data_IF_505353745331
#
_entry.id   IF_505353745331
#
_cell.length_a   1.000
_cell.length_b   1.000
_cell.length_c   1.000
_cell.angle_alpha   90.00
_cell.angle_beta   90.00
_cell.angle_gamma   90.00
#
_symmetry.space_group_name_H-M   'P 1'
#
loop_
_entity.id
_entity.type
_entity.pdbx_description
1 polymer ?
#
# COMPACT_ATOMS: atom_id res chain seq x y z
N UNK A 1 10.57 11.19 12.33
CA UNK A 1 10.85 10.81 10.92
C UNK A 1 11.33 9.30 10.74
N UNK A 2 10.68 8.46 10.79
CA UNK A 2 10.10 7.00 10.49
C UNK A 2 11.86 6.64 9.62
N UNK A 3 12.79 6.14 10.12
CA UNK A 3 14.18 5.44 9.49
C UNK A 3 13.87 4.89 7.97
N UNK A 4 12.54 4.13 7.46
CA UNK A 4 11.94 4.44 6.39
C UNK A 4 11.83 5.48 5.53
N UNK A 5 11.26 6.04 6.23
CA UNK A 5 10.99 7.73 5.34
C UNK A 5 12.18 8.49 4.93
N UNK A 6 12.89 8.45 5.83
CA UNK A 6 14.37 9.23 5.62
C UNK A 6 14.95 8.27 4.33
N UNK A 7 15.25 7.14 4.64
CA UNK A 7 15.39 6.07 3.15
C UNK A 7 15.23 6.78 2.25
N UNK A 8 13.43 7.11 1.98
CA UNK A 8 12.82 7.45 0.72
C UNK A 8 13.11 9.23 0.48
N UNK A 9 13.70 9.61 0.93
CA UNK A 9 14.06 10.91 0.88
C UNK A 9 15.14 10.96 0.48
N UNK A 10 16.08 10.14 0.58
CA UNK A 10 17.48 9.40 -0.11
C UNK A 10 17.28 9.12 -1.51
N UNK A 11 16.17 8.45 -2.05
CA UNK A 11 15.89 8.12 -3.20
C UNK A 11 15.39 8.96 -4.03
N UNK A 12 14.23 9.57 -3.70
CA UNK A 12 13.35 10.34 -4.13
C UNK A 12 13.30 12.13 -3.56
N UNK A 13 13.87 13.02 -4.01
CA UNK A 13 13.50 14.41 -3.65
C UNK A 13 11.66 14.56 -3.20
N UNK A 14 11.64 14.86 -2.25
CA UNK A 14 10.04 15.45 -2.15
C UNK A 14 9.58 15.95 -2.83
N UNK A 15 8.00 16.08 -3.21
CA UNK A 15 7.33 16.93 -4.70
C UNK A 15 7.19 18.55 -3.73
N UNK A 16 7.00 18.88 -4.55
CA UNK A 16 6.80 20.46 -4.42
C UNK A 16 5.34 20.87 -3.70
N UNK A 17 4.46 19.76 -3.54
CA UNK A 17 3.15 20.00 -3.31
C UNK A 17 3.00 19.13 -2.23
N UNK A 18 3.71 19.11 -0.48
CA UNK A 18 2.97 18.08 -0.03
C UNK A 18 1.47 18.23 0.47
N UNK A 19 1.16 16.75 0.98
CA UNK A 19 -0.54 16.80 0.75
C UNK A 19 -0.73 16.55 2.08
N UNK A 20 -2.16 17.65 2.60
CA UNK A 20 -3.26 17.79 3.23
C UNK A 20 -4.31 17.02 2.89
N UNK A 21 -4.96 16.28 4.10
CA UNK A 21 -5.31 15.15 4.48
C UNK A 21 -6.31 15.13 5.54
N UNK A 22 -7.80 15.29 5.47
CA UNK A 22 -9.02 14.93 6.82
C UNK A 22 -9.16 12.97 7.03
N UNK A 23 -8.09 13.35 7.55
CA UNK A 23 -7.48 12.06 8.72
C UNK A 23 -8.64 11.22 9.03
N UNK A 24 -9.80 12.40 9.58
CA UNK A 24 -10.77 11.76 10.19
C UNK A 24 -11.87 11.49 9.18
N UNK A 25 -12.27 12.19 8.67
CA UNK A 25 -12.78 11.67 7.46
C UNK A 25 -12.64 11.02 6.94
N UNK A 26 -11.02 10.57 6.22
CA UNK A 26 -10.85 9.29 5.70
C UNK A 26 -10.70 7.82 6.59
N UNK A 27 -10.66 7.68 7.77
CA UNK A 27 -10.84 6.89 8.26
C UNK A 27 -12.23 6.03 9.00
N UNK A 28 -12.81 7.48 8.87
CA UNK A 28 -14.06 7.16 9.23
C UNK A 28 -15.03 6.35 7.63
N UNK A 29 -14.40 6.71 6.37
CA UNK A 29 -15.01 6.07 5.16
C UNK A 29 -14.46 4.63 5.64
N UNK A 30 -12.95 4.59 5.80
CA UNK A 30 -12.27 3.35 6.05
C UNK A 30 -12.94 2.14 6.71
N UNK A 31 -13.62 2.61 7.82
CA UNK A 31 -14.00 2.02 9.01
C UNK A 31 -12.45 1.44 9.90
N UNK A 32 -11.82 2.47 9.71
CA UNK A 32 -10.52 2.02 10.19
C UNK A 32 -9.46 3.38 10.61
N UNK A 33 -8.64 3.54 11.50
CA UNK A 33 -7.49 4.26 11.50
C UNK A 33 -6.26 3.21 10.56
N UNK A 34 -5.86 4.42 10.30
CA UNK A 34 -4.84 4.42 9.23
C UNK A 34 -3.46 4.85 10.42
N UNK A 35 -2.01 3.83 9.77
CA UNK A 35 -0.81 3.43 10.35
C UNK A 35 -0.23 5.22 10.37
N UNK A 36 0.48 5.40 11.74
CA UNK A 36 1.10 6.61 11.44
C UNK A 36 2.19 6.99 10.49
N UNK A 37 3.00 6.12 9.77
CA UNK A 37 3.92 5.92 9.13
C UNK A 37 3.49 6.57 7.59
N UNK A 38 2.39 5.84 7.34
CA UNK A 38 1.37 6.14 5.98
C UNK A 38 1.25 7.03 5.75
N UNK A 39 0.44 7.92 7.22
CA UNK A 39 0.23 9.39 6.69
C UNK A 39 1.45 10.04 6.86
N UNK A 40 2.54 10.27 7.91
CA UNK A 40 3.79 10.89 7.03
C UNK A 40 4.32 10.72 5.62
N UNK A 41 3.53 9.45 5.28
CA UNK A 41 4.15 9.10 3.88
C UNK A 41 3.80 9.69 2.63
N UNK A 42 2.11 9.53 3.04
CA UNK A 42 1.50 10.80 2.33
C UNK A 42 1.27 12.27 2.47
N UNK A 43 1.83 12.97 3.55
CA UNK A 43 1.84 13.83 3.75
C UNK A 43 2.84 14.62 2.76
N UNK A 44 4.03 13.83 2.89
CA UNK A 44 5.37 14.34 2.35
C UNK A 44 4.95 14.08 0.45
N UNK A 45 4.59 12.67 -0.10
CA UNK A 45 5.11 12.43 -0.99
C UNK A 45 3.31 12.45 -1.95
N UNK A 46 2.33 11.97 -1.00
CA UNK A 46 1.06 12.09 -1.99
C UNK A 46 0.65 10.24 -2.21
N UNK A 47 -0.18 10.13 -2.90
CA UNK A 47 -0.30 9.29 -4.05
C UNK A 47 0.66 9.79 -5.14
N UNK A 48 1.06 8.68 -5.24
CA UNK A 48 2.53 8.25 -6.20
C UNK A 48 3.03 7.05 -7.21
N UNK A 49 4.03 7.44 -7.68
CA UNK A 49 3.98 6.26 -8.84
C UNK A 49 5.52 6.16 -8.65
N UNK A 50 6.21 5.14 -8.44
CA UNK A 50 7.84 4.58 -8.16
C UNK A 50 7.80 3.60 -9.05
N UNK A 51 9.38 3.92 -9.66
CA UNK A 51 9.81 3.42 -10.69
C UNK A 51 8.73 2.66 -12.16
N UNK A 52 7.88 3.30 -12.34
CA UNK A 52 7.03 3.38 -13.27
C UNK A 52 6.20 1.85 -13.27
N UNK A 53 5.88 1.77 -11.58
CA UNK A 53 5.49 0.33 -11.58
C UNK A 53 4.78 0.47 -10.11
N UNK A 54 5.11 0.59 -9.17
CA UNK A 54 4.14 0.56 -7.93
C UNK A 54 3.42 2.09 -7.76
N UNK A 55 2.00 1.81 -7.54
CA UNK A 55 1.30 3.17 -7.37
C UNK A 55 0.51 3.08 -5.89
N UNK A 56 0.86 4.26 -5.09
CA UNK A 56 0.67 4.10 -3.69
C UNK A 56 -0.52 4.94 -3.49
N UNK A 57 -1.45 4.08 -3.22
CA UNK A 57 -2.91 4.55 -2.89
C UNK A 57 -2.95 5.91 -1.63
N UNK A 58 -3.94 7.00 -2.19
CA UNK A 58 -4.19 7.96 -1.49
C UNK A 58 -5.81 8.23 -0.92
N UNK A 59 -6.10 8.07 0.07
CA UNK A 59 -7.35 8.83 0.67
C UNK A 59 -7.79 9.96 0.05
N UNK A 60 -9.21 10.22 -0.62
CA UNK A 60 -9.13 11.60 -1.71
C UNK A 60 -7.62 11.87 -3.08
N UNK A 61 -7.23 10.37 -3.02
CA UNK A 61 -6.60 10.93 -4.37
C UNK A 61 -6.71 11.76 -5.54
N UNK A 62 -6.46 12.73 -6.17
CA UNK A 62 -6.33 13.85 -7.81
C UNK A 62 -6.81 13.02 -8.20
N UNK A 63 -6.07 11.77 -8.68
CA UNK A 63 -6.25 10.48 -9.70
C UNK A 63 -7.34 9.76 -9.24
N UNK A 64 -8.51 9.84 -9.69
CA UNK A 64 -9.33 8.81 -9.12
C UNK A 64 -9.24 7.26 -9.49
N UNK A 65 -8.29 6.62 -10.27
CA UNK A 65 -8.33 5.58 -10.35
C UNK A 65 -7.50 4.83 -9.10
N UNK A 66 -6.30 5.80 -8.55
CA UNK A 66 -6.39 5.47 -7.11
C UNK A 66 -6.22 5.82 -6.23
N UNK A 67 -7.37 6.06 -5.85
CA UNK A 67 -8.41 6.79 -4.68
C UNK A 67 -8.17 5.35 -3.60
N UNK A 68 -7.52 5.64 -2.27
CA UNK A 68 -7.81 4.64 -1.24
C UNK A 68 -9.06 3.77 -1.25
N UNK A 69 -9.97 4.79 -0.98
CA UNK A 69 -11.06 4.68 -0.15
C UNK A 69 -11.74 3.77 -1.33
N UNK A 70 -12.24 4.41 -2.45
CA UNK A 70 -12.68 3.24 -3.16
C UNK A 70 -12.12 2.20 -3.96
N UNK A 71 -10.40 2.25 -4.16
CA UNK A 71 -9.94 0.79 -3.89
C UNK A 71 -10.35 -0.39 -2.47
N UNK A 72 -10.58 0.73 -1.39
CA UNK A 72 -10.82 -0.40 -0.23
C UNK A 72 -11.85 -1.28 -0.22
N UNK A 73 -12.98 -0.52 -0.93
CA UNK A 73 -14.16 -0.84 -0.97
C UNK A 73 -14.28 -1.63 -1.88
N UNK A 74 -14.15 -2.03 -2.88
CA UNK A 74 -13.98 -2.87 -4.53
C UNK A 74 -12.91 -3.77 -4.33
N UNK A 75 -12.06 -3.83 -3.72
CA UNK A 75 -10.86 -4.98 -3.26
C UNK A 75 -11.67 -5.97 -2.31
N UNK A 76 -12.61 -5.15 -1.26
CA UNK A 76 -13.43 -5.97 -0.12
C UNK A 76 -14.65 -6.69 -0.60
N UNK A 77 -15.31 -6.23 -2.07
CA UNK A 77 -16.03 -7.04 -2.21
C UNK A 77 -15.66 -8.34 -3.51
N UNK A 78 -14.31 -7.72 -4.05
CA UNK A 78 -13.28 -8.75 -5.28
C UNK A 78 -12.73 -9.98 -4.60
N UNK A 79 -12.44 -9.70 -3.01
CA UNK A 79 -12.17 -10.44 -2.06
C UNK A 79 -12.67 -11.51 -1.46
N UNK A 80 -13.97 -11.41 -1.45
CA UNK A 80 -15.27 -11.71 -0.38
C UNK A 80 -15.49 -12.53 -1.64
N UNK A 81 -15.93 -12.75 -2.79
CA UNK A 81 -16.26 -13.28 -4.07
C UNK A 81 -15.58 -13.98 -4.24
N UNK A 82 -13.94 -13.99 -4.58
CA UNK A 82 -13.03 -14.79 -4.66
C UNK A 82 -12.80 -16.08 -3.40
N UNK A 83 -13.07 -15.85 -2.83
CA UNK A 83 -12.74 -17.19 -1.22
C UNK A 83 -13.99 -17.54 -1.13
N UNK A 84 -15.27 -17.65 -2.14
CA UNK A 84 -15.81 -18.71 -2.24
C UNK A 84 -15.32 -19.99 -3.27
N UNK A 85 -14.31 -19.45 -4.08
CA UNK A 85 -13.56 -20.61 -4.88
C UNK A 85 -12.21 -21.09 -4.45
N UNK A 86 -11.35 -20.36 -3.87
CA UNK A 86 -10.28 -19.76 -3.80
C UNK A 86 -10.08 -20.13 -2.43
N UNK A 87 -8.85 -20.58 -1.89
CA UNK A 87 -8.12 -20.80 -0.45
C UNK A 87 -8.11 -19.15 -0.37
N UNK A 88 -8.41 -19.10 1.09
CA UNK A 88 -8.56 -17.57 1.58
C UNK A 88 -6.93 -18.01 2.07
N UNK A 89 -5.79 -16.88 2.34
CA UNK A 89 -4.56 -16.72 2.79
C UNK A 89 -5.07 -17.32 4.29
N UNK A 90 -3.85 -17.94 4.61
CA UNK A 90 -3.52 -18.47 6.32
C UNK A 90 -3.67 -17.52 7.22
N UNK A 91 -2.87 -16.11 7.07
CA UNK A 91 -2.85 -14.66 7.70
C UNK A 91 -4.28 -14.48 8.39
N UNK A 92 -5.71 -14.39 7.48
CA UNK A 92 -6.90 -13.80 7.35
C UNK A 92 -7.95 -14.87 7.79
N UNK A 93 -7.33 -16.22 8.19
CA UNK A 93 -8.15 -17.21 8.83
C UNK A 93 -8.56 -16.71 10.48
N UNK A 94 -7.60 -15.93 11.13
CA UNK A 94 -8.10 -15.63 12.29
C UNK A 94 -9.32 -14.47 12.48
N UNK A 95 -9.95 -15.14 12.99
CA UNK A 95 -11.75 -13.66 13.16
C UNK A 95 -11.55 -12.45 13.20
N UNK A 96 -11.96 -12.09 12.25
CA UNK A 96 -11.97 -10.51 12.62
C UNK A 96 -10.34 -9.90 11.89
N UNK A 97 -9.92 -10.79 11.22
CA UNK A 97 -8.67 -10.24 10.10
C UNK A 97 -9.56 -9.57 8.57
N UNK A 98 -8.96 -8.55 8.09
CA UNK A 98 -9.35 -7.76 6.79
C UNK A 98 -8.25 -7.41 6.37
N UNK A 99 -8.27 -7.52 5.23
CA UNK A 99 -6.87 -6.25 4.35
C UNK A 99 -7.64 -5.05 3.48
N UNK A 100 -6.75 -3.74 3.85
CA UNK A 100 -6.87 -2.73 3.43
C UNK A 100 -5.95 -2.14 2.19
N UNK A 101 -6.33 -1.87 0.90
CA UNK A 101 -5.51 -2.25 0.08
C UNK A 101 -4.59 -0.49 0.52
N UNK A 102 -3.47 -0.44 0.02
CA UNK A 102 -2.28 0.54 0.08
C UNK A 102 -1.42 0.65 -0.70
N UNK A 103 -1.31 -0.41 -1.79
CA UNK A 103 -0.64 0.22 -2.95
C UNK A 103 -1.15 -0.70 -4.42
N UNK A 104 -1.11 -0.86 -5.36
CA UNK A 104 -1.27 -1.79 -6.72
C UNK A 104 -0.03 -1.20 -7.50
N UNK A 105 0.13 -2.03 -8.20
CA UNK A 105 1.36 -1.82 -9.45
C UNK A 105 0.65 -1.62 -10.90
N UNK A 106 1.45 -1.62 -11.82
CA UNK A 106 0.81 -1.35 -13.14
C UNK A 106 0.91 -2.94 -14.07
N UNK A 107 1.15 -3.70 -13.45
CA UNK A 107 0.63 -5.31 -13.31
C UNK A 107 -0.33 -5.68 -12.75
N UNK A 108 -0.80 -5.09 -11.81
CA UNK A 108 -2.24 -5.25 -11.24
C UNK A 108 -2.30 -6.03 -9.53
N UNK A 109 -1.00 -6.05 -9.25
CA UNK A 109 -0.83 -6.76 -8.15
C UNK A 109 -1.17 -5.53 -7.18
N UNK A 110 -1.65 -6.51 -5.87
CA UNK A 110 -2.30 -5.55 -4.90
C UNK A 110 -1.41 -5.89 -3.91
N UNK A 111 -1.10 -4.45 -2.83
CA UNK A 111 -0.52 -4.69 -1.81
C UNK A 111 -1.35 -3.87 -0.39
N UNK A 112 -1.56 -5.10 0.58
CA UNK A 112 -2.16 -4.68 2.00
C UNK A 112 -1.58 -4.90 2.73
N UNK A 113 -2.52 -3.79 3.96
CA UNK A 113 -2.39 -3.75 5.16
C UNK A 113 -3.04 -4.67 5.46
N UNK A 114 -2.54 -6.05 6.49
CA UNK A 114 -3.31 -6.92 7.30
C UNK A 114 -3.63 -6.66 8.72
N UNK A 115 -5.19 -5.90 8.58
CA UNK A 115 -5.45 -5.52 9.81
C UNK A 115 -5.80 -6.73 10.99
N UNK A 116 -5.32 -6.82 12.12
CA UNK A 116 -5.97 -7.91 12.96
C UNK A 116 -6.80 -7.15 13.90
N UNK A 117 -7.74 -7.90 14.53
CA UNK A 117 -8.13 -7.48 16.06
C UNK A 117 -6.85 -6.95 16.77
N UNK A 118 -7.38 -6.22 17.68
CA UNK A 118 -6.99 -5.77 19.08
C UNK A 118 -5.01 -4.97 18.43
N UNK A 119 -4.65 -5.14 17.67
CA UNK A 119 -3.34 -4.39 17.00
C UNK A 119 -3.67 -3.25 16.65
N UNK A 120 -3.05 -2.45 17.37
CA UNK A 120 -2.49 -0.72 16.46
C UNK A 120 -2.31 -0.69 14.90
N UNK A 121 -2.91 0.13 14.51
CA UNK A 121 -2.44 0.10 12.77
C UNK A 121 -1.08 0.07 13.08
N UNK A 122 -0.23 0.69 13.76
CA UNK A 122 1.27 0.72 13.46
C UNK A 122 1.92 -0.20 13.33
N UNK A 123 1.08 -1.15 14.12
CA UNK A 123 1.46 -2.98 14.11
C UNK A 123 1.11 -3.88 12.69
N UNK A 124 0.44 -2.76 12.24
CA UNK A 124 -0.01 -4.12 10.73
C UNK A 124 0.85 -4.28 9.53
N UNK A 125 0.99 -5.11 8.75
CA UNK A 125 1.91 -5.52 8.49
C UNK A 125 1.50 -6.19 6.75
N UNK A 126 2.16 -6.33 5.79
CA UNK A 126 2.47 -6.35 4.53
C UNK A 126 2.08 -7.82 4.05
N UNK A 127 0.61 -7.88 2.94
CA UNK A 127 0.18 -8.60 2.16
C UNK A 127 0.50 -8.59 1.02
N UNK A 128 1.37 -9.44 -0.06
CA UNK A 128 0.89 -9.17 -1.83
C UNK A 128 0.03 -9.82 -2.21
N UNK A 129 -0.48 -9.53 -2.70
CA UNK A 129 -1.36 -10.82 -4.10
C UNK A 129 -1.14 -10.55 -4.81
N UNK A 130 -0.63 -11.51 -5.58
CA UNK A 130 -0.57 -11.43 -7.65
C UNK A 130 -1.65 -11.32 -8.25
N UNK A 131 -2.98 -10.77 -7.78
CA UNK A 131 -4.27 -10.30 -8.49
C UNK A 131 -4.62 -11.72 -9.25
N UNK A 132 -3.88 -12.03 -10.40
CA UNK A 132 -4.53 -13.39 -10.71
C UNK A 132 -3.94 -14.40 -10.90
N UNK A 133 -4.48 -15.41 -9.33
CA UNK A 133 -4.25 -16.68 -8.87
C UNK A 133 -3.88 -16.10 -7.09
N UNK A 134 -4.48 -17.32 -6.46
CA UNK A 134 -4.04 -17.59 -5.11
C UNK A 134 -2.93 -17.25 -4.40
N UNK A 135 -1.38 -16.81 -4.82
CA UNK A 135 -0.55 -16.69 -4.02
C UNK A 135 -0.95 -15.36 -3.34
N UNK A 136 0.08 -15.49 -2.28
CA UNK A 136 0.10 -14.28 -1.09
C UNK A 136 1.56 -14.45 -0.91
N UNK A 137 2.01 -13.52 -0.34
CA UNK A 137 3.07 -13.20 0.66
C UNK A 137 3.44 -12.33 1.90
N UNK A 138 3.43 -12.68 2.94
CA UNK A 138 3.48 -12.09 4.01
C UNK A 138 4.63 -11.38 4.52
N UNK A 139 4.54 -10.16 4.99
CA UNK A 139 5.77 -9.56 5.27
C UNK A 139 6.01 -8.93 6.24
N UNK A 140 6.41 -8.74 7.44
CA UNK A 140 6.25 -8.17 9.11
C UNK A 140 6.68 -6.94 9.23
N UNK A 141 6.50 -6.10 8.84
CA UNK A 141 7.35 -4.64 8.25
C UNK A 141 5.87 -3.96 7.86
N UNK A 142 5.72 -2.77 8.11
CA UNK A 142 5.19 -1.60 7.88
C UNK A 142 5.08 -1.12 6.76
N UNK A 143 4.05 -0.78 5.72
CA UNK A 143 3.70 -0.37 4.35
C UNK A 143 5.27 0.68 4.23
N UNK A 144 5.72 1.26 4.27
CA UNK A 144 6.64 2.63 4.11
C UNK A 144 7.88 1.66 4.40
N UNK A 145 8.11 0.97 5.45
CA UNK A 145 9.37 0.03 5.53
C UNK A 145 9.64 -0.83 3.90
N UNK A 146 8.02 -1.68 4.03
CA UNK A 146 8.46 -2.33 2.73
C UNK A 146 8.73 -1.69 1.69
N UNK A 147 8.05 -0.39 0.89
CA UNK A 147 8.01 0.41 -0.18
C UNK A 147 9.98 0.85 -0.16
N UNK A 148 10.16 1.08 1.32
CA UNK A 148 11.96 1.60 1.12
C UNK A 148 12.77 0.42 0.99
N UNK A 149 12.56 -0.55 1.71
CA UNK A 149 13.35 -1.91 1.68
C UNK A 149 13.13 -2.63 0.30
N UNK A 150 11.99 -2.26 -0.14
CA UNK A 150 11.87 -2.54 -2.02
C UNK A 150 12.89 -1.94 -3.35
N UNK A 151 12.41 -0.46 -3.13
CA UNK A 151 13.43 0.27 -3.15
C UNK A 151 14.93 0.42 -3.24
N UNK A 152 15.53 -0.28 -2.40
CA UNK A 152 16.65 -0.21 -1.94
C UNK A 152 17.28 -1.85 -2.51
N UNK A 153 16.48 -2.54 -2.43
CA UNK A 153 16.63 -3.75 -2.72
C UNK A 153 17.08 -4.67 -1.69
N UNK A 154 17.03 -3.77 -0.16
CA UNK A 154 16.88 -5.35 0.84
C UNK A 154 15.49 -6.27 0.77
N UNK A 155 14.64 -6.09 0.10
CA UNK A 155 13.48 -7.01 0.04
C UNK A 155 13.25 -7.33 -0.90
N UNK A 156 13.20 -7.90 -1.49
CA UNK A 156 12.79 -8.79 -2.84
C UNK A 156 11.48 -10.04 -2.37
N UNK A 157 10.34 -9.64 -2.98
CA UNK A 157 9.21 -10.64 -3.72
C UNK A 157 9.57 -11.42 -4.87
N UNK A 158 8.61 -12.39 -4.74
CA UNK A 158 8.94 -13.09 -6.02
C UNK A 158 7.44 -13.11 -6.45
N UNK A 159 6.28 -12.55 -6.36
CA UNK A 159 5.07 -12.23 -6.70
C UNK A 159 5.14 -10.60 -7.69
N UNK A 160 6.37 -9.61 -6.89
CA UNK A 160 6.37 -8.47 -7.52
C UNK A 160 7.09 -8.86 -9.06
N UNK A 161 7.54 -7.61 -9.83
CA UNK A 161 8.03 -8.15 -10.64
C UNK A 161 10.04 -7.89 -10.65
N UNK A 162 10.36 -8.34 -11.47
CA UNK A 162 11.65 -9.32 -11.00
C UNK A 162 12.64 -7.69 -11.26
N UNK A 163 12.28 -6.76 -12.51
CA UNK A 163 12.64 -5.57 -13.16
C UNK A 163 12.24 -4.27 -11.97
N UNK A 164 11.38 -4.68 -11.10
CA UNK A 164 11.54 -3.37 -9.73
C UNK A 164 12.50 -3.93 -8.67
N UNK A 165 13.16 -2.82 -7.87
CA UNK A 165 13.36 -1.55 -8.89
C UNK A 165 14.20 -1.48 -9.63
N UNK A 166 13.77 -0.11 -10.41
CA UNK A 166 14.87 0.32 -10.97
C UNK A 166 16.01 0.82 -11.15
N UNK A 167 17.33 1.12 -11.41
CA UNK A 167 18.42 0.76 -11.45
C UNK A 167 18.91 2.74 -11.43
N UNK A 168 17.62 3.41 -11.82
CA UNK A 168 17.99 5.03 -11.68
C UNK A 168 16.36 5.28 -10.70
N UNK A 169 16.33 5.54 -9.84
CA UNK A 169 14.82 5.89 -9.29
C UNK A 169 13.98 6.83 -9.77
N UNK A 170 13.00 6.59 -10.08
CA UNK A 170 11.56 7.59 -10.31
C UNK A 170 10.79 7.89 -10.03
N UNK A 171 10.27 8.87 -9.78
CA UNK A 171 9.17 9.24 -8.65
C UNK A 171 8.04 10.24 -9.23
N UNK A 172 6.74 9.80 -9.12
CA UNK A 172 5.85 11.17 -10.11
C UNK A 172 4.67 10.84 -8.45
N UNK A 173 4.58 12.34 -8.33
CA UNK A 173 3.08 12.52 -7.44
C UNK A 173 2.59 12.61 -8.34
N UNK A 174 1.20 11.70 -8.07
CA UNK A 174 -0.42 11.37 -8.77
C UNK A 174 -1.19 12.62 -8.72
N UNK A 175 -1.29 13.27 -9.96
CA UNK A 175 -2.31 14.36 -10.33
C UNK A 175 -3.83 14.43 -10.98
N UNK A 176 -4.45 15.52 -10.76
CA UNK A 176 -5.68 15.30 -11.51
C UNK A 176 -5.76 15.01 -13.31
N UNK A 177 -6.33 14.49 -13.60
CA UNK A 177 -6.40 14.08 -14.73
C UNK A 177 -7.24 15.08 -15.71
#
# INVERSE_FOLDING_TARGET
MNSALTRLLEIAPAPSEPRQKDWEEAERRLGAELPADYKELIRIYGGGNWDDYMYILEPGCPNENYDLIEWAKNQAEDLEDLWEFEKKPAELEVEGSRVIPWATTDNGECLYWLVRPGLEPDQWTVLVNEARGGRWEHYEVSCTQFLASSLDGQLQSSILSSLFPRTTHEFRQLGGV
#
